data_IF_015991936573
#
_entry.id   IF_015991936573
#
_cell.length_a   1.000
_cell.length_b   1.000
_cell.length_c   1.000
_cell.angle_alpha   90.00
_cell.angle_beta   90.00
_cell.angle_gamma   90.00
#
_symmetry.space_group_name_H-M   'P 1'
#
loop_
_entity.id
_entity.type
_entity.pdbx_description
1 polymer ?
#
# COMPACT_ATOMS: atom_id res chain seq x y z
N UNK A 1 12.18 -8.27 -15.16
CA UNK A 1 12.65 -9.03 -14.63
C UNK A 1 11.32 -8.73 -13.18
N UNK A 2 10.50 -10.02 -12.60
CA UNK A 2 9.33 -10.08 -11.87
C UNK A 2 9.31 -8.92 -10.57
N UNK A 3 8.26 -8.86 -10.18
CA UNK A 3 7.78 -7.91 -9.03
C UNK A 3 8.73 -9.00 -7.83
N UNK A 4 8.15 -10.05 -7.67
CA UNK A 4 8.63 -11.12 -6.79
C UNK A 4 10.58 -11.20 -6.97
N UNK A 5 10.50 -11.51 -8.19
CA UNK A 5 12.17 -11.90 -8.43
C UNK A 5 12.77 -10.60 -7.46
N UNK A 6 12.06 -9.45 -7.60
CA UNK A 6 13.13 -8.14 -7.24
C UNK A 6 12.63 -8.33 -5.63
N UNK A 7 11.11 -8.34 -5.01
CA UNK A 7 11.08 -8.71 -4.01
C UNK A 7 11.64 -9.67 -2.84
N UNK A 8 11.71 -10.93 -3.46
CA UNK A 8 12.91 -11.61 -3.01
C UNK A 8 14.41 -11.55 -3.15
N UNK A 9 14.54 -10.71 -3.73
CA UNK A 9 16.66 -10.28 -3.89
C UNK A 9 16.06 -9.21 -3.15
N UNK A 10 15.69 -7.92 -2.60
CA UNK A 10 15.47 -7.45 -1.97
C UNK A 10 15.51 -7.93 -0.26
N UNK A 11 14.41 -8.83 0.06
CA UNK A 11 14.33 -9.61 1.21
C UNK A 11 15.84 -10.60 1.59
N UNK A 12 16.52 -11.16 0.53
CA UNK A 12 17.26 -11.92 0.58
C UNK A 12 18.75 -10.79 1.21
N UNK A 13 18.89 -9.41 0.30
CA UNK A 13 19.85 -8.36 0.30
C UNK A 13 19.67 -7.90 2.29
N UNK A 14 18.47 -7.74 2.65
CA UNK A 14 17.76 -7.05 3.57
C UNK A 14 18.49 -8.38 4.83
N UNK A 15 18.06 -9.82 4.56
CA UNK A 15 18.82 -10.29 5.37
C UNK A 15 20.28 -10.90 5.43
N UNK A 16 20.80 -10.04 4.88
CA UNK A 16 22.62 -10.46 4.72
C UNK A 16 23.10 -9.01 4.74
N UNK A 17 22.36 -8.28 5.66
CA UNK A 17 22.93 -6.65 5.75
C UNK A 17 22.62 -6.50 7.03
N UNK A 18 21.17 -6.73 7.44
CA UNK A 18 20.55 -6.20 9.00
C UNK A 18 21.49 -7.16 9.85
N UNK A 19 21.25 -6.47 11.32
CA UNK A 19 21.52 -7.26 12.53
C UNK A 19 20.46 -8.52 12.55
N UNK A 20 20.97 -9.33 12.68
CA UNK A 20 19.91 -10.63 13.73
C UNK A 20 18.91 -10.17 14.40
N UNK A 21 19.12 -9.49 15.17
CA UNK A 21 17.65 -8.89 16.39
C UNK A 21 16.77 -8.05 15.15
N UNK A 22 17.09 -7.60 14.01
CA UNK A 22 16.47 -6.64 13.46
C UNK A 22 15.54 -7.66 12.31
N UNK A 23 16.15 -8.96 12.00
CA UNK A 23 15.83 -9.47 11.08
C UNK A 23 14.79 -10.81 11.64
N UNK A 24 14.97 -10.76 13.33
CA UNK A 24 14.36 -11.66 14.10
C UNK A 24 12.73 -11.08 14.41
N UNK A 25 12.96 -9.44 14.62
CA UNK A 25 11.86 -8.92 15.02
C UNK A 25 10.78 -8.88 13.50
N UNK A 26 11.47 -8.62 12.14
CA UNK A 26 10.66 -8.78 10.66
C UNK A 26 10.24 -10.27 10.79
N UNK A 27 10.37 -11.45 11.26
CA UNK A 27 10.56 -12.39 10.99
C UNK A 27 9.15 -13.14 11.93
N UNK A 28 9.35 -12.30 13.03
CA UNK A 28 8.68 -12.57 13.89
C UNK A 28 6.65 -11.75 14.09
N UNK A 29 7.44 -10.70 13.28
CA UNK A 29 6.28 -9.84 12.85
C UNK A 29 5.10 -10.49 11.88
N UNK A 30 5.94 -11.02 10.96
CA UNK A 30 5.16 -11.63 9.60
C UNK A 30 4.52 -12.75 10.84
N UNK A 31 4.85 -13.58 11.75
CA UNK A 31 4.17 -14.83 12.22
C UNK A 31 3.15 -14.31 12.92
N UNK A 32 3.60 -13.35 13.57
CA UNK A 32 2.25 -12.59 14.16
C UNK A 32 1.14 -12.24 14.11
N UNK A 33 1.39 -11.52 12.37
CA UNK A 33 0.31 -11.17 11.56
C UNK A 33 -0.21 -12.36 11.12
N UNK A 34 0.27 -13.39 10.60
CA UNK A 34 -0.17 -14.42 10.09
C UNK A 34 -0.95 -15.21 10.57
N UNK A 35 -0.78 -15.42 12.31
CA UNK A 35 -1.43 -16.17 13.47
C UNK A 35 -2.74 -15.58 13.33
N UNK A 36 -2.91 -13.89 14.06
CA UNK A 36 -3.65 -12.78 14.43
C UNK A 36 -4.26 -12.36 13.17
N UNK A 37 -4.82 -12.03 11.98
CA UNK A 37 -4.97 -11.57 10.88
C UNK A 37 -6.19 -12.74 10.39
N UNK A 38 -7.48 -12.21 10.36
CA UNK A 38 -8.51 -13.00 9.76
C UNK A 38 -8.98 -12.60 8.70
N UNK A 39 -8.52 -12.74 7.82
CA UNK A 39 -8.73 -12.72 5.86
C UNK A 39 -10.61 -12.33 5.89
N UNK A 40 -11.19 -12.98 6.83
CA UNK A 40 -12.65 -12.83 6.04
C UNK A 40 -13.47 -11.42 6.92
N UNK A 41 -12.50 -11.07 7.83
CA UNK A 41 -12.97 -9.45 8.25
C UNK A 41 -12.66 -8.55 7.46
N UNK A 42 -11.60 -8.99 6.22
CA UNK A 42 -11.06 -7.61 5.40
C UNK A 42 -12.14 -7.58 4.19
N UNK A 43 -12.34 -6.55 3.50
CA UNK A 43 -13.28 -6.23 2.40
C UNK A 43 -12.75 -7.47 1.34
N UNK A 44 -14.11 -7.89 0.80
CA UNK A 44 -14.20 -8.80 -0.23
C UNK A 44 -14.70 -8.58 -1.77
N UNK A 45 -14.59 -10.10 -3.09
CA UNK A 45 -15.14 -9.44 -3.63
C UNK A 45 -16.96 -8.98 -3.52
N UNK A 46 -17.21 -8.67 -4.29
CA UNK A 46 -18.87 -8.09 -4.70
C UNK A 46 -19.29 -7.34 -3.81
N UNK A 47 -18.30 -6.52 -2.59
CA UNK A 47 -18.54 -5.23 -1.38
C UNK A 47 -18.51 -4.50 -2.40
N UNK A 48 -19.19 -3.40 -1.85
CA UNK A 48 -19.00 -1.72 -2.13
C UNK A 48 -18.06 -1.07 -1.87
N UNK A 49 -16.70 -0.78 -2.46
CA UNK A 49 -15.76 0.05 -1.57
C UNK A 49 -16.53 1.12 -0.65
N UNK A 50 -16.21 1.37 0.57
CA UNK A 50 -16.39 2.48 1.34
C UNK A 50 -16.41 3.87 0.39
N UNK A 51 -17.45 4.80 0.39
CA UNK A 51 -16.72 5.88 0.35
C UNK A 51 -15.74 6.81 0.97
N UNK A 52 -14.71 7.51 0.01
CA UNK A 52 -13.78 8.52 0.84
C UNK A 52 -13.36 9.58 0.24
N UNK A 53 -12.76 11.10 1.04
CA UNK A 53 -12.23 11.65 0.36
C UNK A 53 -10.71 11.96 1.12
N UNK A 54 -9.98 11.83 0.60
CA UNK A 54 -8.60 11.55 1.55
C UNK A 54 -7.44 12.64 0.49
N UNK A 55 -6.78 13.12 0.89
CA UNK A 55 -5.48 14.30 0.25
C UNK A 55 -4.60 13.33 -0.63
N UNK A 56 -4.29 13.99 -1.34
CA UNK A 56 -3.18 13.83 -2.22
C UNK A 56 -2.20 14.51 -1.74
N UNK A 57 -0.68 14.09 -2.63
CA UNK A 57 0.34 14.35 -1.81
C UNK A 57 0.79 15.70 -2.11
N UNK A 58 -0.18 17.07 -3.16
CA UNK A 58 0.18 18.07 -2.93
C UNK A 58 -0.98 19.26 -2.35
N UNK A 59 -2.00 18.23 -1.39
CA UNK A 59 -3.29 18.52 -0.77
C UNK A 59 -4.26 18.59 -1.22
N UNK A 60 -4.37 18.25 -2.48
CA UNK A 60 -5.88 18.25 -3.09
C UNK A 60 -6.53 17.26 -2.53
N UNK A 61 -7.62 17.66 -2.10
CA UNK A 61 -9.33 16.84 -1.87
C UNK A 61 -9.38 16.04 -3.00
N UNK A 62 -9.68 14.48 -3.15
CA UNK A 62 -9.38 13.13 -4.23
C UNK A 62 -10.48 12.77 -3.36
N UNK A 63 -11.56 12.34 -4.09
CA UNK A 63 -13.10 11.10 -3.42
C UNK A 63 -13.06 10.08 -4.41
N UNK A 64 -13.74 9.02 -3.45
CA UNK A 64 -13.84 7.33 -4.54
C UNK A 64 -15.01 7.73 -5.87
N UNK A 65 -15.03 9.16 -5.59
CA UNK A 65 -16.48 8.94 -6.49
C UNK A 65 -16.01 9.93 -7.93
N UNK A 66 -14.82 10.38 -7.19
CA UNK A 66 -14.40 11.44 -8.48
C UNK A 66 -12.86 10.24 -9.60
N UNK A 67 -12.59 9.28 -8.25
CA UNK A 67 -11.83 8.26 -9.07
C UNK A 67 -12.48 7.23 -9.91
N UNK A 68 -13.80 7.23 -9.72
CA UNK A 68 -14.64 5.37 -10.15
C UNK A 68 -15.31 6.55 -11.01
N UNK A 69 -15.44 7.93 -10.97
CA UNK A 69 -16.15 8.61 -12.22
C UNK A 69 -15.30 8.91 -13.42
N UNK A 70 -13.89 8.33 -13.94
CA UNK A 70 -12.39 7.84 -14.55
C UNK A 70 -12.92 6.61 -15.11
N UNK A 71 -13.27 5.37 -14.42
CA UNK A 71 -13.45 4.42 -14.91
C UNK A 71 -12.92 3.21 -13.64
N UNK A 72 -12.86 1.92 -13.76
CA UNK A 72 -12.27 1.42 -12.58
C UNK A 72 -11.45 1.69 -11.95
N UNK A 73 -11.23 1.32 -11.02
CA UNK A 73 -10.01 2.07 -9.98
C UNK A 73 -9.02 0.56 -9.25
N UNK A 74 -7.74 0.67 -9.61
CA UNK A 74 -6.78 -0.27 -8.88
C UNK A 74 -6.63 0.42 -7.25
N UNK A 75 -6.75 0.45 -6.19
CA UNK A 75 -6.19 0.51 -5.42
C UNK A 75 -4.41 -0.08 -4.47
N UNK A 76 -3.65 0.54 -4.42
CA UNK A 76 -2.72 -0.04 -3.44
C UNK A 76 -2.00 0.77 -2.36
N UNK A 77 -2.62 -0.43 -1.16
CA UNK A 77 -2.30 0.11 0.07
C UNK A 77 -1.14 -0.02 0.66
N UNK A 78 -0.08 0.62 0.88
CA UNK A 78 1.27 0.25 1.49
C UNK A 78 1.46 1.35 2.91
N UNK A 79 2.22 0.66 3.59
CA UNK A 79 3.00 1.01 4.72
C UNK A 79 3.29 2.34 5.03
N UNK A 80 4.21 2.76 4.00
CA UNK A 80 5.42 3.93 3.91
C UNK A 80 6.26 4.23 2.93
N UNK A 81 6.66 5.26 2.87
CA UNK A 81 7.62 5.20 1.92
C UNK A 81 9.23 4.62 2.53
N UNK A 82 9.64 4.87 3.74
CA UNK A 82 10.95 3.70 4.26
C UNK A 82 10.36 1.62 4.07
N UNK A 83 9.33 1.60 3.70
CA UNK A 83 9.31 0.27 3.28
C UNK A 83 9.84 -0.11 1.79
N UNK A 84 10.78 -0.58 1.54
CA UNK A 84 11.54 -1.30 0.42
C UNK A 84 11.08 -1.73 -0.49
N UNK A 85 10.04 -2.81 0.27
CA UNK A 85 9.51 -3.40 -0.78
C UNK A 85 7.82 -2.90 -1.40
N UNK A 86 7.32 -1.97 -0.50
CA UNK A 86 6.18 -0.69 -1.18
C UNK A 86 7.01 -0.20 -2.09
N UNK A 87 8.24 0.09 -2.20
CA UNK A 87 9.09 1.26 -3.16
C UNK A 87 9.02 0.27 -4.57
N UNK A 88 9.34 -0.42 -4.41
CA UNK A 88 9.53 -1.99 -5.37
C UNK A 88 7.94 -1.99 -6.24
N UNK A 89 7.34 -2.03 -5.38
CA UNK A 89 5.55 -2.57 -5.94
C UNK A 89 5.47 -1.50 -6.55
N UNK A 90 5.59 0.16 -6.03
CA UNK A 90 4.91 1.58 -6.73
C UNK A 90 5.77 1.54 -7.83
N UNK A 91 7.30 1.45 -8.04
CA UNK A 91 7.74 1.00 -9.18
C UNK A 91 7.68 0.15 -10.13
N UNK A 92 6.87 -0.77 -10.72
CA UNK A 92 6.40 -1.58 -10.61
C UNK A 92 5.24 -1.95 -11.23
N UNK A 93 4.03 -1.07 -10.59
CA UNK A 93 3.13 -0.24 -11.09
C UNK A 93 3.44 0.99 -12.24
N UNK A 94 4.44 1.86 -11.98
CA UNK A 94 4.50 3.27 -12.36
C UNK A 94 5.00 2.38 -13.78
N UNK A 95 5.73 1.58 -14.08
CA UNK A 95 6.40 0.99 -15.30
C UNK A 95 5.60 0.50 -16.02
N UNK A 96 4.65 -0.12 -15.32
CA UNK A 96 2.78 -0.27 -16.48
C UNK A 96 1.62 -0.01 -16.66
N UNK A 97 2.07 2.05 -15.96
CA UNK A 97 1.02 2.80 -15.60
C UNK A 97 0.70 2.34 -17.17
N UNK A 98 1.03 2.63 -18.53
CA UNK A 98 0.20 3.25 -19.86
C UNK A 98 -0.12 2.31 -19.33
N UNK A 99 -0.35 0.87 -19.73
CA UNK A 99 -1.06 -0.77 -20.04
C UNK A 99 -2.37 -0.29 -18.94
N UNK A 100 -2.09 -0.04 -17.27
CA UNK A 100 -3.55 0.55 -17.07
C UNK A 100 -4.47 1.74 -17.26
N UNK A 101 -3.89 2.94 -17.77
CA UNK A 101 -4.41 3.40 -18.41
C UNK A 101 -5.25 3.38 -19.98
N UNK A 102 -3.85 2.52 -20.44
CA UNK A 102 -4.95 2.15 -21.63
C UNK A 102 -5.87 1.27 -21.90
N UNK A 103 -6.47 0.31 -20.68
CA UNK A 103 -7.47 -0.68 -20.25
C UNK A 103 -8.46 0.45 -19.62
N UNK A 104 -8.34 1.95 -19.39
CA UNK A 104 -9.11 2.42 -18.56
C UNK A 104 -9.07 2.62 -17.09
N UNK A 105 -8.23 2.54 -16.65
CA UNK A 105 -8.19 1.93 -15.09
C UNK A 105 -7.37 2.92 -14.66
N UNK A 106 -7.76 3.78 -13.35
CA UNK A 106 -6.90 4.77 -12.24
C UNK A 106 -6.46 3.96 -11.57
N UNK A 107 -5.20 4.28 -11.60
CA UNK A 107 -4.15 3.73 -10.19
C UNK A 107 -4.30 4.45 -9.06
N UNK A 108 -4.62 4.42 -8.22
CA UNK A 108 -3.88 5.39 -6.39
C UNK A 108 -3.46 4.56 -5.50
N UNK A 109 -2.34 4.60 -5.39
CA UNK A 109 -1.37 4.19 -4.07
C UNK A 109 -2.25 5.17 -2.62
N UNK A 110 -2.22 4.12 -1.30
CA UNK A 110 -2.67 4.44 -0.40
C UNK A 110 -1.76 4.28 1.07
N UNK A 111 -1.38 5.61 1.90
CA UNK A 111 -0.69 4.92 2.92
C UNK A 111 -1.40 6.01 4.02
N UNK A 112 -1.22 5.55 5.15
CA UNK A 112 -1.14 6.98 6.38
C UNK A 112 -0.59 7.80 6.47
N UNK A 113 0.41 7.82 5.37
CA UNK A 113 1.44 9.27 5.72
C UNK A 113 0.31 10.58 5.85
N UNK A 114 1.30 11.31 6.77
CA UNK A 114 0.85 12.74 6.43
C UNK A 114 1.14 13.08 4.87
N UNK A 115 0.52 14.30 4.59
CA UNK A 115 0.72 14.66 2.94
C UNK A 115 2.36 15.57 3.53
N UNK A 116 2.78 15.19 2.99
CA UNK A 116 4.47 15.83 2.59
C UNK A 116 4.21 16.94 1.96
N UNK A 117 4.09 18.25 2.72
CA UNK A 117 3.85 19.42 1.89
C UNK A 117 5.28 20.26 1.84
N UNK A 118 6.25 19.37 2.19
CA UNK A 118 7.81 20.05 2.06
C UNK A 118 8.72 19.60 0.64
N UNK A 119 7.39 19.08 -0.10
CA UNK A 119 8.81 18.01 -0.95
C UNK A 119 8.78 18.75 -2.26
N UNK A 120 9.03 19.13 -3.33
CA UNK A 120 9.05 20.42 -4.64
C UNK A 120 8.03 19.27 -5.66
N UNK A 121 7.31 19.80 -6.50
CA UNK A 121 6.26 19.10 -7.40
C UNK A 121 7.01 18.25 -8.12
N UNK A 122 8.53 18.26 -8.53
CA UNK A 122 9.00 17.20 -8.93
C UNK A 122 9.28 15.82 -8.15
N UNK A 123 9.35 16.01 -7.20
CA UNK A 123 9.76 14.79 -6.17
C UNK A 123 8.58 14.60 -5.90
N UNK A 124 7.22 15.07 -5.79
CA UNK A 124 6.11 14.43 -5.73
C UNK A 124 5.61 14.00 -7.21
N UNK A 125 6.09 14.31 -8.26
CA UNK A 125 5.86 13.62 -9.35
C UNK A 125 6.57 12.05 -9.52
N UNK A 126 7.38 11.67 -8.92
CA UNK A 126 7.98 10.56 -9.36
C UNK A 126 7.40 9.11 -9.60
N UNK A 127 5.75 9.66 -9.02
CA UNK A 127 4.66 8.66 -9.19
C UNK A 127 3.89 9.47 -10.47
N UNK A 128 2.91 8.92 -11.50
CA UNK A 128 2.24 9.92 -12.27
C UNK A 128 0.65 8.89 -11.84
N UNK A 129 0.43 8.60 -10.84
CA UNK A 129 -0.89 7.99 -10.29
C UNK A 129 -0.53 8.63 -8.93
N UNK A 130 -2.28 9.28 -8.45
CA UNK A 130 -2.64 9.56 -7.20
C UNK A 130 -1.52 8.90 -6.33
N UNK A 131 -1.14 10.28 -5.35
CA UNK A 131 -0.40 9.38 -4.05
C UNK A 131 -1.58 9.58 -2.65
N UNK A 132 -2.27 9.02 -2.19
CA UNK A 132 -3.47 9.44 -1.14
C UNK A 132 -2.90 9.60 0.31
N UNK A 133 -3.37 10.10 1.02
CA UNK A 133 -3.32 10.10 2.72
C UNK A 133 -3.95 9.58 3.60
N UNK A 134 -3.95 8.60 3.55
CA UNK A 134 -5.24 7.86 5.08
C UNK A 134 -4.90 8.19 6.54
N UNK A 135 -4.43 9.65 6.79
CA UNK A 135 -4.26 10.03 8.14
C UNK A 135 -4.91 8.81 9.28
N UNK A 136 -4.63 8.22 10.14
CA UNK A 136 -5.22 7.36 10.68
C UNK A 136 -5.45 6.24 10.41
N UNK A 137 -4.77 6.03 9.42
CA UNK A 137 -5.95 4.77 8.71
C UNK A 137 -7.61 4.43 8.69
N UNK A 138 -8.14 5.32 8.42
CA UNK A 138 -9.56 5.55 8.58
C UNK A 138 -10.26 4.80 7.36
N UNK A 139 -9.85 4.73 6.07
CA UNK A 139 -10.08 3.91 5.23
C UNK A 139 -9.81 2.78 5.19
N UNK A 140 -8.01 2.12 6.00
CA UNK A 140 -7.81 0.75 6.18
C UNK A 140 -8.50 0.21 7.07
N UNK A 141 -8.74 0.54 7.81
CA UNK A 141 -9.90 0.34 9.02
C UNK A 141 -11.23 0.02 9.07
N UNK A 142 -11.59 0.55 7.39
CA UNK A 142 -13.06 0.36 7.03
C UNK A 142 -13.13 -0.82 6.12
N UNK A 143 -11.46 -1.34 5.72
CA UNK A 143 -11.44 -2.06 4.72
C UNK A 143 -10.78 -3.44 5.40
N UNK A 144 -11.06 -3.04 6.77
CA UNK A 144 -10.17 -4.25 7.64
C UNK A 144 -8.85 -4.70 7.53
N UNK A 145 -7.84 -4.36 7.16
CA UNK A 145 -6.78 -4.43 6.79
C UNK A 145 -5.92 -3.37 7.86
N UNK A 146 -6.23 -2.98 9.12
CA UNK A 146 -5.50 -2.15 10.11
C UNK A 146 -3.92 -3.31 10.68
N UNK A 147 -2.79 -3.47 10.17
CA UNK A 147 -1.76 -3.63 11.51
C UNK A 147 -1.51 -3.16 12.61
N UNK A 148 -1.79 -3.25 13.51
CA UNK A 148 -0.69 -2.91 14.68
C UNK A 148 0.83 -3.39 14.87
N UNK A 149 1.87 -2.99 14.20
CA UNK A 149 3.03 -3.28 14.83
C UNK A 149 3.17 -3.76 15.95
N UNK A 150 4.28 -4.70 16.13
CA UNK A 150 4.84 -4.79 17.37
C UNK A 150 5.94 -3.93 17.82
N UNK A 151 5.90 -3.66 18.86
CA UNK A 151 6.24 -2.73 19.67
C UNK A 151 7.74 -2.70 19.35
N UNK A 152 8.32 -3.52 19.02
CA UNK A 152 9.64 -3.61 19.05
C UNK A 152 10.07 -2.88 17.70
N UNK A 153 9.19 -3.07 16.39
CA UNK A 153 9.42 -2.29 15.34
C UNK A 153 9.72 -0.49 15.54
N UNK A 154 9.26 -0.12 16.49
CA UNK A 154 9.39 1.54 16.82
C UNK A 154 11.06 1.40 17.09
N UNK A 155 11.89 1.10 17.96
CA UNK A 155 13.18 1.35 17.82
C UNK A 155 13.63 1.21 16.62
N UNK A 156 13.22 0.02 16.21
CA UNK A 156 14.30 -0.39 14.73
C UNK A 156 13.47 0.61 13.54
N UNK A 157 12.57 1.34 13.58
CA UNK A 157 12.07 2.22 12.22
C UNK A 157 12.84 3.68 12.76
N UNK A 158 12.95 3.98 13.91
CA UNK A 158 13.82 4.97 14.00
C UNK A 158 15.11 4.54 13.69
N UNK A 159 15.95 3.67 14.37
CA UNK A 159 17.32 3.54 13.79
C UNK A 159 17.55 3.07 12.70
N UNK A 160 16.45 3.44 11.61
CA UNK A 160 16.45 3.27 9.85
C UNK A 160 15.82 5.09 9.33
N UNK A 161 15.86 5.99 10.77
CA UNK A 161 15.07 7.25 10.45
C UNK A 161 14.11 8.13 9.91
N UNK A 162 13.21 6.57 10.71
CA UNK A 162 11.95 7.27 10.63
C UNK A 162 11.32 7.55 11.49
N UNK A 163 11.11 9.19 11.77
CA UNK A 163 10.56 10.26 12.25
C UNK A 163 9.18 9.78 12.55
N UNK A 164 8.45 8.44 13.08
CA UNK A 164 7.02 7.61 13.19
C UNK A 164 5.82 9.20 13.28
N UNK A 165 6.20 10.15 14.41
CA UNK A 165 5.47 10.95 14.69
C UNK A 165 5.02 12.36 13.42
N UNK A 166 6.13 12.65 12.89
CA UNK A 166 6.15 13.38 12.29
C UNK A 166 6.03 13.25 10.72
N UNK A 167 5.96 11.60 10.51
CA UNK A 167 5.54 10.91 9.25
C UNK A 167 3.93 10.63 9.30
N UNK A 168 3.17 10.28 9.95
CA UNK A 168 1.83 9.65 10.37
C UNK A 168 0.90 10.71 11.70
N UNK A 169 1.59 11.30 12.42
CA UNK A 169 0.50 12.21 13.06
C UNK A 169 0.10 11.58 14.51
N UNK A 170 0.95 10.68 14.41
CA UNK A 170 0.79 10.10 15.66
C UNK A 170 1.59 8.85 16.73
N UNK A 171 1.61 8.09 17.75
CA UNK A 171 2.56 7.62 17.54
C UNK A 171 1.82 5.81 17.94
N UNK A 172 0.77 5.55 16.84
CA UNK A 172 0.25 4.12 17.27
C UNK A 172 1.37 3.18 16.45
N UNK A 173 2.21 2.75 15.88
CA UNK A 173 2.87 2.04 15.25
C UNK A 173 1.83 1.19 13.86
N UNK A 174 0.87 1.78 13.79
CA UNK A 174 -0.47 1.11 12.75
C UNK A 174 -0.13 1.59 11.41
N UNK A 175 -0.10 0.56 10.66
CA UNK A 175 -0.24 0.66 9.20
C UNK A 175 -1.13 -0.37 8.57
N UNK A 176 -1.82 -0.20 7.18
CA UNK A 176 -2.62 -1.10 6.30
C UNK A 176 -1.68 -2.40 6.14
N UNK A 177 -1.57 -3.72 6.39
CA UNK A 177 -1.26 -4.64 5.35
C UNK A 177 -1.39 -4.23 4.11
N UNK A 178 0.16 -4.75 3.16
CA UNK A 178 -0.03 -4.25 1.58
C UNK A 178 -0.90 -5.15 1.51
N UNK A 179 -1.92 -4.06 0.17
CA UNK A 179 -3.16 -4.92 -0.69
C UNK A 179 -3.07 -4.33 -1.55
N UNK A 180 -3.60 -5.32 -2.44
CA UNK A 180 -4.07 -4.63 -3.66
C UNK A 180 -5.65 -4.81 -4.18
N UNK A 181 -6.33 -3.90 -4.33
CA UNK A 181 -7.93 -3.76 -4.76
C UNK A 181 -8.18 -3.53 -6.27
N UNK A 182 -8.89 -4.18 -6.35
CA UNK A 182 -9.81 -3.37 -7.61
C UNK A 182 -11.19 -3.09 -7.23
N UNK A 183 -11.56 -1.96 -8.02
CA UNK A 183 -12.86 -2.08 -7.95
C UNK A 183 -13.77 -1.56 -9.42
N UNK A 184 -14.57 -2.03 -9.87
CA UNK A 184 -15.24 -1.83 -10.97
C UNK A 184 -15.92 -0.42 -11.18
N UNK A 185 -16.29 0.45 -12.30
CA UNK A 185 -16.38 1.67 -12.05
C UNK A 185 -18.06 1.94 -11.62
N UNK A 186 -18.97 0.35 -11.10
CA UNK A 186 -19.86 0.70 -10.27
C UNK A 186 -19.61 0.42 -8.56
N UNK A 187 -18.46 0.58 -8.58
CA UNK A 187 -17.90 1.30 -7.11
C UNK A 187 -17.87 -0.83 -6.49
N UNK A 188 -18.31 -1.55 -7.12
CA UNK A 188 -18.04 -2.82 -6.95
C UNK A 188 -16.59 -3.56 -6.87
N UNK A 189 -16.07 -4.16 -5.44
CA UNK A 189 -15.22 -4.73 -5.23
C UNK A 189 -14.86 -5.99 -6.36
N UNK A 190 -13.96 -6.55 -7.48
CA UNK A 190 -14.28 -7.43 -8.46
C UNK A 190 -12.91 -8.19 -7.79
N UNK A 191 -11.73 -7.66 -7.24
CA UNK A 191 -10.52 -8.77 -7.01
C UNK A 191 -9.87 -7.99 -5.81
N UNK A 192 -9.11 -8.78 -4.63
CA UNK A 192 -8.25 -8.35 -3.37
C UNK A 192 -7.59 -9.14 -3.33
N UNK A 193 -5.96 -8.95 -3.56
CA UNK A 193 -4.76 -8.82 -3.06
C UNK A 193 -4.32 -8.56 -1.76
N UNK A 194 -4.25 -9.87 -0.99
CA UNK A 194 -4.19 -9.35 0.37
C UNK A 194 -3.83 -10.45 1.36
N UNK A 195 -1.95 -10.23 1.84
CA UNK A 195 -1.47 -11.39 2.23
C UNK A 195 -0.98 -11.13 3.65
N UNK A 196 -0.91 -11.88 4.79
CA UNK A 196 -0.58 -11.61 6.29
C UNK A 196 0.68 -11.41 5.81
N UNK A 197 1.42 -12.16 4.67
CA UNK A 197 3.54 -12.02 4.76
C UNK A 197 3.25 -10.43 3.67
N UNK A 198 3.57 -9.10 4.29
CA UNK A 198 3.43 -7.83 3.81
C UNK A 198 4.75 -7.93 3.76
N UNK A 199 5.68 -9.03 3.15
CA UNK A 199 6.84 -8.80 1.96
C UNK A 199 5.89 -9.37 0.50
N UNK A 200 5.40 -9.94 0.61
CA UNK A 200 4.70 -10.56 -1.26
C UNK A 200 3.25 -9.17 -1.48
N UNK A 201 3.88 -9.28 -2.67
CA UNK A 201 3.20 -8.12 -3.46
C UNK A 201 2.12 -8.94 -4.96
N UNK A 202 0.81 -8.53 -5.27
CA UNK A 202 0.46 -9.20 -6.47
C UNK A 202 1.80 -8.35 -7.62
N UNK A 203 1.63 -9.65 -8.93
CA UNK A 203 2.58 -8.87 -10.17
C UNK A 203 1.72 -8.06 -10.46
N UNK A 204 2.26 -7.04 -11.26
CA UNK A 204 1.31 -5.89 -12.34
C UNK A 204 0.84 -6.70 -13.33
N UNK A 205 2.14 -7.40 -13.96
CA UNK A 205 0.90 -8.39 -15.05
C UNK A 205 -0.53 -8.70 -14.52
N UNK A 206 -0.63 -9.60 -13.03
CA UNK A 206 -1.46 -10.43 -12.56
C UNK A 206 -2.80 -9.66 -12.68
N UNK A 207 -2.32 -8.10 -11.99
CA UNK A 207 -3.47 -6.84 -11.93
C UNK A 207 -3.84 -6.32 -12.80
N UNK A 208 -3.03 -6.53 -14.49
CA UNK A 208 -3.81 -6.16 -15.87
C UNK A 208 -4.76 -7.33 -16.43
N UNK A 209 -4.16 -8.50 -15.60
CA UNK A 209 -5.15 -9.68 -16.03
C UNK A 209 -6.30 -9.33 -15.43
N UNK A 210 -6.28 -9.35 -14.22
CA UNK A 210 -8.08 -8.66 -13.54
C UNK A 210 -8.75 -7.63 -13.94
N UNK A 211 -7.88 -6.54 -14.39
CA UNK A 211 -7.90 -5.32 -15.38
C UNK A 211 -8.66 -5.39 -16.76
N UNK A 212 -8.14 -7.01 -17.43
CA UNK A 212 -8.76 -7.25 -19.00
C UNK A 212 -9.89 -8.30 -18.37
N UNK A 213 -10.18 -8.84 -17.35
CA UNK A 213 -11.58 -9.09 -17.24
C UNK A 213 -12.70 -8.83 -16.85
N UNK A 214 -12.75 -6.97 -16.63
CA UNK A 214 -13.50 -6.53 -16.18
C UNK A 214 -14.88 -6.57 -17.07
#
# INVERSE_FOLDING_TARGET
>A
MSLQASLQSAYADFQKAAPAPVIDTFNSGVQALQDSFDASKAIQPGQNLPEFTLQDATGNAVTSTSLLAKGPLLLSFYRGEWCPFCNLELRALQSRLPEFTAAGVTLAAVSPHLPDTSLSVAEKHALEFPVLSDVGNQLARQLGIVWKQPEAFGPILAGFGVDWEKKYGDQSLEVPIPATVLVGADGVVRNVFLDPDYTKRLEPETALEWVRAL
#
